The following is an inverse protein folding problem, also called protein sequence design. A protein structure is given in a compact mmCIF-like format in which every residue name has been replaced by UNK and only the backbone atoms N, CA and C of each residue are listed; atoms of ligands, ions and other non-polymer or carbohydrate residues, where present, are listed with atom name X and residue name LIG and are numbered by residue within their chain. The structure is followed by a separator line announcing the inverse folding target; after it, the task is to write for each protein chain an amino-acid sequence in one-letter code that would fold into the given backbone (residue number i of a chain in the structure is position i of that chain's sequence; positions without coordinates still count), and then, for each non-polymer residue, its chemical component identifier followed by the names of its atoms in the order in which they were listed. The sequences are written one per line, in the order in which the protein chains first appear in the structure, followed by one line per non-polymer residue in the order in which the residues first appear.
data_IF_024267989477
#
_entry.id   IF_024267989477
#
_cell.length_a   1.000
_cell.length_b   1.000
_cell.length_c   1.000
_cell.angle_alpha   90.00
_cell.angle_beta   90.00
_cell.angle_gamma   90.00
#
_symmetry.space_group_name_H-M   'P 1'
#
loop_
_entity.id
_entity.type
_entity.pdbx_description
1 polymer ?
#
# COMPACT_ATOMS: atom_id res chain seq x y z
N UNK A 1 -36.43 0.80 50.70
CA UNK A 1 -35.54 0.08 50.00
C UNK A 1 -35.16 0.94 48.81
N UNK A 2 -33.58 1.46 48.81
CA UNK A 2 -33.18 2.33 47.79
C UNK A 2 -32.37 1.98 46.95
N UNK A 3 -32.88 1.29 45.70
CA UNK A 3 -31.98 0.66 44.83
C UNK A 3 -30.89 1.10 44.24
N UNK A 4 -29.45 0.98 44.25
CA UNK A 4 -28.28 1.71 44.06
C UNK A 4 -28.28 1.35 42.63
N UNK A 5 -28.40 2.34 41.50
CA UNK A 5 -28.37 2.33 40.26
C UNK A 5 -26.54 1.80 39.89
N UNK A 6 -26.27 1.02 39.46
CA UNK A 6 -24.87 0.98 39.42
C UNK A 6 -24.68 1.62 37.83
N UNK A 7 -24.06 2.65 38.10
CA UNK A 7 -23.73 3.82 36.99
C UNK A 7 -22.38 1.96 35.91
N UNK A 8 -22.83 2.04 34.92
CA UNK A 8 -21.96 1.21 34.06
C UNK A 8 -21.09 2.15 33.34
N UNK A 9 -19.82 1.76 34.07
CA UNK A 9 -18.46 3.02 33.64
C UNK A 9 -18.42 2.40 31.74
N UNK A 10 -19.05 3.42 31.06
CA UNK A 10 -18.80 3.14 29.92
C UNK A 10 -17.02 4.10 29.72
N UNK A 11 -16.48 2.96 29.49
CA UNK A 11 -14.81 2.78 29.15
C UNK A 11 -14.90 3.32 27.77
N UNK A 12 -13.98 5.17 27.97
CA UNK A 12 -14.11 5.41 26.88
C UNK A 12 -12.98 4.81 25.97
N UNK A 13 -14.06 3.54 24.37
CA UNK A 13 -13.14 3.23 24.10
C UNK A 13 -12.74 4.64 22.72
N UNK A 14 -11.63 5.44 23.45
CA UNK A 14 -10.84 6.55 22.36
C UNK A 14 -9.63 5.14 22.04
N UNK A 15 -9.46 4.13 21.65
CA UNK A 15 -8.39 3.11 21.09
C UNK A 15 -8.39 4.68 19.70
N UNK A 16 -7.76 5.07 19.14
CA UNK A 16 -6.75 6.10 18.25
C UNK A 16 -6.97 4.59 17.00
N UNK A 17 -7.59 4.39 16.42
CA UNK A 17 -8.30 3.28 14.58
C UNK A 17 -5.97 3.68 14.12
N UNK A 18 -5.26 3.04 14.48
CA UNK A 18 -3.98 3.30 13.85
C UNK A 18 -4.34 2.27 12.26
N UNK A 19 -4.19 2.83 11.19
CA UNK A 19 -4.09 1.75 9.85
C UNK A 19 -3.53 1.03 10.22
N UNK A 20 -3.41 -0.49 9.78
CA UNK A 20 -2.64 -1.15 10.24
C UNK A 20 -1.83 -1.41 8.44
N UNK A 21 -2.48 -1.46 7.17
CA UNK A 21 -2.18 -1.49 6.01
C UNK A 21 -2.79 -0.60 5.45
N UNK A 22 -2.18 -0.77 4.07
CA UNK A 22 -2.49 0.12 3.18
C UNK A 22 -2.65 -1.15 1.68
N UNK A 23 -3.90 -1.01 1.18
CA UNK A 23 -3.46 -2.01 -0.63
C UNK A 23 -3.55 -0.80 -1.29
N UNK A 24 -2.71 -0.32 -2.52
CA UNK A 24 -2.52 0.34 -3.14
C UNK A 24 -2.23 0.01 -4.36
N UNK A 25 -3.41 0.12 -5.77
CA UNK A 25 -3.71 -0.08 -6.82
C UNK A 25 -2.57 0.63 -7.53
N UNK A 26 -0.96 0.76 -7.95
CA UNK A 26 -0.50 1.63 -8.36
C UNK A 26 -0.80 1.68 -10.10
N UNK A 27 -1.75 1.50 -10.37
CA UNK A 27 -1.86 1.23 -12.26
C UNK A 27 -2.53 0.50 -12.42
N UNK A 28 -3.49 0.78 -13.66
CA UNK A 28 -3.95 0.01 -13.99
C UNK A 28 -3.88 -0.86 -15.30
N UNK A 29 -2.60 -0.95 -16.05
CA UNK A 29 -1.89 -1.05 -16.97
C UNK A 29 -1.23 -2.51 -16.48
N UNK A 30 -1.02 -3.39 -17.79
CA UNK A 30 -1.13 -4.71 -17.38
C UNK A 30 -0.32 -5.24 -18.65
N UNK A 31 0.85 -5.98 -18.72
CA UNK A 31 1.49 -6.35 -19.82
C UNK A 31 1.17 -8.11 -20.33
N UNK A 32 0.61 -8.38 -19.53
CA UNK A 32 -0.04 -9.83 -19.41
C UNK A 32 -1.49 -10.05 -19.47
N UNK A 33 -1.93 -11.29 -20.09
CA UNK A 33 -3.57 -11.16 -20.12
C UNK A 33 -3.92 -12.43 -19.10
N UNK A 34 -3.68 -12.64 -18.04
CA UNK A 34 -4.05 -14.32 -17.36
C UNK A 34 -5.30 -14.50 -17.21
N UNK A 35 -5.83 -15.58 -17.72
CA UNK A 35 -6.95 -16.11 -17.65
C UNK A 35 -8.04 -16.23 -16.43
N UNK A 36 -6.96 -16.32 -15.43
CA UNK A 36 -7.79 -16.00 -13.97
C UNK A 36 -7.61 -14.75 -13.15
N UNK A 37 -7.44 -13.54 -13.85
CA UNK A 37 -7.06 -12.24 -13.54
C UNK A 37 -8.42 -11.35 -13.06
N UNK A 38 -8.45 -11.00 -11.84
CA UNK A 38 -9.62 -10.64 -11.25
C UNK A 38 -9.80 -9.21 -11.58
N UNK A 39 -8.76 -8.64 -12.00
CA UNK A 39 -8.57 -7.27 -12.23
C UNK A 39 -8.70 -7.24 -13.44
N UNK A 40 -9.36 -7.68 -14.66
CA UNK A 40 -8.82 -7.49 -15.85
C UNK A 40 -10.32 -6.73 -16.35
N UNK A 41 -11.24 -6.93 -16.01
CA UNK A 41 -12.75 -6.23 -15.83
C UNK A 41 -12.02 -4.14 -15.78
N UNK A 42 -11.36 -4.09 -14.98
CA UNK A 42 -11.33 -3.05 -14.36
C UNK A 42 -10.05 -2.31 -15.01
N UNK A 43 -9.32 -3.18 -15.25
CA UNK A 43 -8.28 -2.82 -16.42
C UNK A 43 -8.79 -2.28 -17.65
N UNK A 44 -9.65 -2.53 -18.58
CA UNK A 44 -10.38 -2.10 -19.43
C UNK A 44 -11.15 -1.30 -19.53
N UNK A 45 -11.59 -0.67 -18.16
CA UNK A 45 -12.02 0.83 -17.91
C UNK A 45 -10.53 1.79 -18.32
N UNK A 46 -9.91 1.77 -18.53
CA UNK A 46 -8.58 2.72 -18.89
C UNK A 46 -9.00 4.13 -17.94
N UNK A 47 -9.44 4.01 -16.47
CA UNK A 47 -9.28 4.78 -15.96
C UNK A 47 -7.85 5.29 -15.69
N UNK A 48 -7.19 6.71 -15.09
CA UNK A 48 -6.16 7.28 -14.78
C UNK A 48 -5.76 6.47 -13.06
N UNK A 49 -4.48 6.06 -13.62
CA UNK A 49 -3.72 5.99 -12.38
C UNK A 49 -3.55 6.97 -11.61
N UNK A 50 -3.44 6.75 -10.09
CA UNK A 50 -3.45 8.25 -9.33
C UNK A 50 -1.95 8.38 -9.38
N UNK A 51 -1.83 9.68 -9.41
CA UNK A 51 -0.43 10.61 -9.99
C UNK A 51 0.49 10.43 -8.56
N UNK A 52 1.80 10.40 -9.06
CA UNK A 52 2.82 10.33 -7.60
C UNK A 52 2.22 11.64 -6.44
N UNK A 53 1.86 12.49 -6.53
CA UNK A 53 1.70 13.42 -5.98
C UNK A 53 0.27 13.29 -4.87
N UNK A 54 -0.86 12.34 -5.66
CA UNK A 54 -2.06 11.92 -5.07
C UNK A 54 -0.96 10.37 -4.45
N UNK A 55 -0.87 10.19 -4.54
CA UNK A 55 -0.08 8.92 -3.41
C UNK A 55 0.63 9.54 -2.32
N UNK A 56 1.33 10.83 -2.52
CA UNK A 56 2.08 11.43 -1.54
C UNK A 56 1.14 12.18 -0.60
N UNK A 57 0.03 12.61 -0.78
CA UNK A 57 -1.20 13.03 0.27
C UNK A 57 -1.54 11.85 0.87
N UNK A 58 -1.39 10.91 0.41
CA UNK A 58 -1.93 9.99 1.23
C UNK A 58 -1.35 9.48 1.98
N UNK A 59 0.14 9.08 1.63
CA UNK A 59 1.60 9.16 2.78
C UNK A 59 1.27 9.76 3.87
N UNK A 60 1.02 11.18 3.14
CA UNK A 60 1.09 12.15 4.37
C UNK A 60 -0.07 12.11 5.42
N UNK A 61 -0.84 11.76 5.20
CA UNK A 61 -1.98 12.23 6.24
C UNK A 61 -2.51 10.40 6.92
N UNK A 62 -1.90 9.22 6.25
CA UNK A 62 -2.20 8.22 6.90
C UNK A 62 -1.81 7.94 8.40
N UNK A 63 -0.50 8.48 8.58
CA UNK A 63 0.01 8.44 10.02
C UNK A 63 0.97 6.92 9.77
N UNK A 64 1.69 6.66 10.74
CA UNK A 64 2.10 4.77 10.66
C UNK A 64 1.54 4.04 10.33
N UNK A 65 1.37 3.46 9.80
CA UNK A 65 1.26 1.84 8.97
C UNK A 65 2.29 0.90 9.02
N UNK A 66 1.77 -0.15 9.10
CA UNK A 66 3.10 -1.23 9.14
C UNK A 66 3.28 -1.89 8.16
N UNK A 67 2.40 -2.02 7.06
CA UNK A 67 2.35 -2.93 6.04
C UNK A 67 1.54 -1.71 4.55
N UNK A 68 2.75 -1.96 3.37
CA UNK A 68 2.28 -1.53 1.98
C UNK A 68 1.94 -2.55 1.31
N UNK A 69 0.54 -3.30 0.81
CA UNK A 69 0.82 -4.04 -0.38
C UNK A 69 -0.25 -3.05 -1.24
N UNK A 70 1.37 -3.53 -2.63
CA UNK A 70 1.27 -2.63 -3.89
C UNK A 70 0.59 -3.71 -4.81
N UNK A 71 -0.19 -3.25 -5.80
CA UNK A 71 -1.25 -3.83 -6.88
C UNK A 71 -1.25 -3.10 -8.17
N UNK A 72 -2.29 -3.62 -8.94
CA UNK A 72 -3.44 -3.05 -10.05
C UNK A 72 -3.35 -4.26 -11.24
N UNK A 73 -2.62 -3.53 -12.11
CA UNK A 73 -2.52 -4.78 -13.17
C UNK A 73 -1.13 -4.86 -13.00
N UNK A 74 0.30 -4.59 -14.08
CA UNK A 74 1.59 -5.03 -13.50
C UNK A 74 2.12 -3.95 -12.98
N UNK A 75 2.35 -3.99 -11.67
CA UNK A 75 3.44 -2.65 -10.75
C UNK A 75 4.72 -2.28 -11.58
N UNK A 76 5.29 -3.04 -12.04
CA UNK A 76 6.57 -2.92 -12.79
C UNK A 76 6.41 -2.33 -14.05
N UNK A 77 5.34 -1.88 -14.11
CA UNK A 77 4.90 -0.66 -15.51
C UNK A 77 5.22 0.46 -14.49
N UNK A 78 5.04 0.81 -13.70
CA UNK A 78 5.34 2.15 -13.34
C UNK A 78 6.11 2.84 -12.84
N UNK A 79 6.91 3.56 -13.43
CA UNK A 79 8.30 4.13 -13.33
C UNK A 79 8.94 4.23 -11.95
N UNK A 80 7.88 5.34 -11.49
CA UNK A 80 7.94 5.79 -9.88
C UNK A 80 7.86 5.13 -9.02
N UNK A 81 7.39 3.86 -8.95
CA UNK A 81 7.20 2.76 -7.60
C UNK A 81 8.29 3.07 -6.53
N UNK A 82 9.48 2.99 -7.19
CA UNK A 82 10.61 3.01 -5.52
C UNK A 82 10.45 4.10 -4.98
N UNK A 83 10.19 5.18 -5.72
CA UNK A 83 10.67 6.58 -4.92
C UNK A 83 9.08 6.68 -3.88
N UNK A 84 8.06 5.62 -4.51
CA UNK A 84 6.67 5.35 -3.81
C UNK A 84 7.04 4.85 -2.56
N UNK A 85 7.91 3.72 -2.77
CA UNK A 85 8.33 2.66 -1.13
C UNK A 85 8.83 3.50 -0.57
N UNK A 86 9.95 4.23 -1.19
CA UNK A 86 10.79 4.96 0.01
C UNK A 86 10.38 6.24 0.89
N UNK A 87 9.12 6.80 0.15
CA UNK A 87 8.15 7.95 0.50
C UNK A 87 7.33 6.94 1.58
N UNK A 88 6.35 6.14 1.40
CA UNK A 88 6.07 5.76 2.63
C UNK A 88 7.07 4.93 3.63
N UNK A 89 8.55 4.59 3.46
CA UNK A 89 9.06 4.37 4.22
C UNK A 89 9.93 5.10 5.64
N UNK A 90 9.81 6.87 4.95
CA UNK A 90 10.03 7.60 5.10
C UNK A 90 8.70 8.30 6.61
N UNK A 91 7.71 8.16 5.46
CA UNK A 91 6.61 9.11 6.10
C UNK A 91 5.86 7.91 6.85
N UNK A 92 5.43 7.07 7.08
CA UNK A 92 4.97 5.85 7.21
C UNK A 92 5.20 4.80 8.34
N UNK A 93 6.60 4.57 8.29
CA UNK A 93 7.54 3.87 8.77
C UNK A 93 7.13 2.32 8.53
N UNK A 94 6.75 2.29 7.46
CA UNK A 94 6.44 0.91 7.19
C UNK A 94 7.88 -0.25 7.30
N UNK A 95 7.10 -1.27 7.68
CA UNK A 95 8.02 -2.64 8.02
C UNK A 95 8.07 -3.64 6.56
N UNK A 96 6.74 -4.00 6.09
CA UNK A 96 6.89 -5.11 4.75
C UNK A 96 6.27 -4.34 4.12
N UNK A 97 6.51 -4.71 2.45
CA UNK A 97 5.81 -4.70 1.50
C UNK A 97 5.78 -5.47 0.46
N UNK A 98 4.78 -5.59 0.23
CA UNK A 98 4.38 -6.66 -1.00
C UNK A 98 3.62 -6.18 -1.62
N UNK A 99 4.21 -6.97 -3.24
CA UNK A 99 4.31 -6.56 -4.84
C UNK A 99 3.64 -7.93 -5.57
N UNK A 100 3.06 -8.29 -5.80
CA UNK A 100 3.23 -9.24 -6.66
C UNK A 100 3.40 -8.79 -7.93
N UNK A 101 4.20 -9.64 -8.70
CA UNK A 101 4.58 -9.23 -9.74
C UNK A 101 4.00 -10.83 -11.24
N UNK A 102 4.21 -10.57 -12.20
CA UNK A 102 4.03 -11.44 -13.60
C UNK A 102 5.72 -11.81 -13.94
N UNK A 103 6.27 -11.15 -13.28
CA UNK A 103 7.46 -11.59 -13.80
C UNK A 103 8.97 -11.36 -14.85
N UNK A 104 7.53 -10.63 -16.12
CA UNK A 104 8.34 -10.07 -16.98
C UNK A 104 9.15 -8.96 -17.29
N UNK A 105 9.69 -8.15 -16.77
CA UNK A 105 10.59 -7.61 -16.81
C UNK A 105 11.45 -7.60 -15.23
N UNK A 106 12.30 -8.95 -15.30
CA UNK A 106 13.38 -9.42 -13.93
C UNK A 106 14.32 -8.10 -13.58
N UNK A 107 15.00 -7.71 -14.83
CA UNK A 107 15.89 -7.26 -14.52
C UNK A 107 15.24 -5.90 -14.16
N UNK A 108 14.39 -5.02 -14.03
CA UNK A 108 13.60 -3.85 -13.13
C UNK A 108 13.42 -4.68 -11.78
N UNK A 109 13.18 -5.49 -11.78
CA UNK A 109 13.14 -6.58 -10.19
C UNK A 109 13.70 -5.96 -9.56
N UNK A 110 14.87 -7.12 -9.93
CA UNK A 110 16.29 -6.63 -9.45
C UNK A 110 16.92 -5.45 -8.71
N UNK A 111 16.47 -4.48 -9.94
CA UNK A 111 17.33 -3.43 -9.82
C UNK A 111 16.37 -2.42 -8.74
N UNK A 112 15.37 -2.67 -8.25
CA UNK A 112 14.14 -2.20 -7.27
C UNK A 112 14.60 -2.68 -6.36
N UNK A 113 14.65 -3.64 -5.91
CA UNK A 113 15.03 -5.18 -4.85
C UNK A 113 16.17 -4.03 -3.95
N UNK A 114 17.42 -4.64 -4.46
CA UNK A 114 18.58 -4.11 -4.50
C UNK A 114 18.65 -2.17 -4.02
N UNK A 115 17.76 -1.49 -4.48
CA UNK A 115 17.80 -0.27 -4.55
C UNK A 115 16.85 0.03 -3.03
N UNK A 116 15.64 -0.86 -2.73
CA UNK A 116 14.70 -0.98 -1.75
C UNK A 116 15.55 -1.28 -0.19
N UNK A 117 16.30 -2.64 -1.07
CA UNK A 117 17.20 -2.66 0.26
C UNK A 117 18.60 -2.08 0.66
N UNK A 118 18.98 -0.89 -0.08
CA UNK A 118 19.69 0.44 0.26
C UNK A 118 19.21 1.05 0.95
N UNK A 119 17.64 1.81 0.37
CA UNK A 119 17.16 3.23 0.90
C UNK A 119 16.31 2.29 2.28
N UNK A 120 15.92 1.35 2.72
CA UNK A 120 14.76 1.21 3.33
C UNK A 120 15.74 -0.09 3.97
N UNK A 121 16.28 0.05 4.67
CA UNK A 121 17.13 -1.38 5.69
C UNK A 121 16.04 -1.96 6.48
N UNK A 122 15.58 -0.92 7.32
CA UNK A 122 14.69 -2.36 8.32
C UNK A 122 13.43 -2.44 7.82
N UNK A 123 13.11 -2.34 6.22
CA UNK A 123 11.83 -3.08 5.59
C UNK A 123 12.05 -4.14 5.07
N UNK A 124 11.57 -4.91 5.01
CA UNK A 124 11.19 -6.18 4.50
C UNK A 124 10.41 -6.67 3.30
#
# INVERSE_FOLDING_TARGET
MKTKRTRSSFRSMNSERKLESIFLFVTGKCNDKCAMCFYANDMAKKEKDLTFEEIRKISETAGEINKLWVSGGEPTLREDLPEIFEMFYRNNQIKDVNMPTNGLKPDRVIEWVKRFRTNCPDCN
#
